data_IF_800501925730
#
_entry.id   IF_800501925730
#
_cell.length_a   1.000
_cell.length_b   1.000
_cell.length_c   1.000
_cell.angle_alpha   90.00
_cell.angle_beta   90.00
_cell.angle_gamma   90.00
#
_symmetry.space_group_name_H-M   'P 1'
#
loop_
_entity.id
_entity.type
_entity.pdbx_description
1 polymer ?
#
# COMPACT_ATOMS: atom_id res chain seq x y z
N UNK A 1 12.89 -16.18 -34.23
CA UNK A 1 12.81 -15.14 -33.90
C UNK A 1 11.68 -14.07 -33.58
N UNK A 2 10.91 -13.77 -34.52
CA UNK A 2 9.82 -12.96 -35.25
C UNK A 2 8.66 -13.53 -34.07
N UNK A 3 8.64 -14.68 -33.97
CA UNK A 3 6.65 -15.23 -33.40
C UNK A 3 7.05 -14.50 -31.95
N UNK A 4 7.91 -14.44 -30.71
CA UNK A 4 8.10 -14.10 -29.67
C UNK A 4 7.30 -12.54 -29.37
N UNK A 5 8.43 -12.07 -30.15
CA UNK A 5 7.39 -10.30 -30.07
C UNK A 5 5.89 -9.92 -30.05
N UNK A 6 5.35 -11.28 -30.51
CA UNK A 6 3.83 -10.73 -30.96
C UNK A 6 3.15 -11.55 -29.58
N UNK A 7 3.27 -12.67 -29.09
CA UNK A 7 2.89 -12.71 -27.74
C UNK A 7 2.88 -11.63 -26.42
N UNK A 8 3.65 -11.41 -26.74
CA UNK A 8 3.78 -9.98 -25.37
C UNK A 8 3.02 -9.50 -25.82
N UNK A 9 3.01 -8.60 -26.88
CA UNK A 9 1.96 -7.41 -27.22
C UNK A 9 0.32 -8.06 -27.53
N UNK A 10 0.45 -9.27 -27.59
CA UNK A 10 -1.23 -9.72 -27.59
C UNK A 10 -1.69 -9.72 -25.69
N UNK A 11 -0.56 -10.49 -25.08
CA UNK A 11 -0.68 -10.00 -23.28
C UNK A 11 -0.76 -8.61 -23.12
N UNK A 12 0.02 -7.77 -23.46
CA UNK A 12 -0.18 -6.02 -22.92
C UNK A 12 -1.37 -5.91 -23.35
N UNK A 13 -2.25 -6.10 -24.60
CA UNK A 13 -3.66 -5.36 -25.07
C UNK A 13 -4.37 -6.45 -24.08
N UNK A 14 -4.55 -7.61 -23.79
CA UNK A 14 -5.11 -8.14 -22.97
C UNK A 14 -5.42 -7.54 -21.56
N UNK A 15 -4.20 -7.09 -20.67
CA UNK A 15 -4.05 -6.69 -19.60
C UNK A 15 -4.44 -5.35 -20.01
N UNK A 16 -4.55 -4.83 -20.92
CA UNK A 16 -4.80 -3.05 -21.47
C UNK A 16 -6.52 -2.88 -21.18
N UNK A 17 -7.29 -4.46 -22.22
CA UNK A 17 -8.56 -4.54 -22.04
C UNK A 17 -8.84 -5.06 -20.76
N UNK A 18 -8.56 -5.57 -20.14
CA UNK A 18 -9.30 -5.84 -18.47
C UNK A 18 -8.92 -4.94 -17.98
N UNK A 19 -7.95 -3.60 -17.90
CA UNK A 19 -8.06 -2.62 -17.38
C UNK A 19 -9.32 -1.82 -17.45
N UNK A 20 -9.55 -1.63 -18.69
CA UNK A 20 -10.35 -1.08 -19.69
C UNK A 20 -11.27 -1.49 -19.10
N UNK A 21 -12.29 -2.82 -18.89
CA UNK A 21 -13.26 -3.31 -18.68
C UNK A 21 -13.64 -3.20 -16.58
N UNK A 22 -12.28 -2.65 -16.10
CA UNK A 22 -12.35 -2.90 -14.79
C UNK A 22 -13.33 -1.00 -14.46
N UNK A 23 -12.33 -0.26 -15.73
CA UNK A 23 -13.31 1.55 -15.60
C UNK A 23 -14.60 1.16 -15.99
N UNK A 24 -14.99 0.29 -16.82
CA UNK A 24 -16.10 0.53 -17.11
C UNK A 24 -17.48 -0.25 -16.59
N UNK A 25 -17.06 -0.47 -14.97
CA UNK A 25 -17.97 -0.49 -14.42
C UNK A 25 -19.09 0.13 -13.92
N UNK A 26 -20.56 0.15 -14.26
CA UNK A 26 -21.61 1.26 -14.30
C UNK A 26 -21.41 1.69 -12.59
N UNK A 27 -21.36 2.86 -12.28
CA UNK A 27 -21.16 3.31 -10.71
C UNK A 27 -22.49 3.61 -10.67
N UNK A 28 -23.52 2.68 -9.86
CA UNK A 28 -24.72 2.83 -9.68
C UNK A 28 -24.89 2.58 -7.96
N UNK A 29 -23.93 2.43 -7.18
CA UNK A 29 -23.48 2.50 -6.05
C UNK A 29 -22.67 3.91 -5.35
N UNK A 30 -22.68 4.91 -4.97
CA UNK A 30 -22.18 6.20 -4.28
C UNK A 30 -20.87 5.29 -3.47
N UNK A 31 -20.23 4.29 -4.29
CA UNK A 31 -18.75 4.25 -4.04
C UNK A 31 -17.83 5.25 -3.83
N UNK A 32 -17.53 5.83 -2.61
CA UNK A 32 -16.14 7.05 -1.63
C UNK A 32 -15.35 5.75 -1.74
N UNK A 33 -14.03 6.27 -2.34
CA UNK A 33 -12.79 5.89 -1.71
C UNK A 33 -12.47 6.27 -0.38
N UNK A 34 -13.43 8.04 -0.43
CA UNK A 34 -12.72 8.68 0.85
C UNK A 34 -13.80 9.27 1.10
N UNK A 35 -14.55 8.86 2.54
CA UNK A 35 -15.73 9.82 2.86
C UNK A 35 -15.44 11.13 4.13
N UNK A 36 -14.12 11.61 3.82
CA UNK A 36 -13.81 12.22 5.14
C UNK A 36 -13.54 12.11 6.65
N UNK A 37 -14.21 12.72 7.67
CA UNK A 37 -13.84 12.69 8.91
C UNK A 37 -14.80 11.79 9.19
N UNK A 38 -14.10 10.52 10.20
CA UNK A 38 -14.85 9.85 10.78
C UNK A 38 -14.94 8.47 9.85
N UNK A 39 -14.49 8.44 9.03
CA UNK A 39 -14.45 7.22 7.51
C UNK A 39 -13.18 6.25 8.67
N UNK A 40 -13.05 5.03 8.45
CA UNK A 40 -12.27 4.10 8.63
C UNK A 40 -12.31 3.00 7.72
N UNK A 41 -10.46 2.59 7.03
CA UNK A 41 -10.43 2.07 6.27
C UNK A 41 -9.50 0.92 6.95
N UNK A 42 -9.50 -0.36 6.49
CA UNK A 42 -9.14 -1.69 6.76
C UNK A 42 -8.34 -1.77 5.37
N UNK A 43 -7.41 -2.10 5.39
CA UNK A 43 -6.94 -2.52 4.08
C UNK A 43 -5.75 -4.17 4.44
N UNK A 44 -5.25 -4.79 3.63
CA UNK A 44 -4.34 -6.05 3.52
C UNK A 44 -3.88 -6.25 1.90
N UNK A 45 -3.16 -7.04 1.90
CA UNK A 45 -2.35 -7.16 0.59
C UNK A 45 -0.72 -7.70 0.62
N UNK A 46 -0.38 -7.67 -0.79
CA UNK A 46 0.98 -7.97 -1.11
C UNK A 46 1.95 -6.96 -0.26
N UNK A 47 2.96 -7.01 -0.08
CA UNK A 47 4.26 -6.27 -0.06
C UNK A 47 5.24 -6.65 -0.48
N UNK A 48 6.09 -5.71 -0.72
CA UNK A 48 7.53 -6.12 -1.40
C UNK A 48 8.32 -5.12 -0.62
N UNK A 49 9.56 -5.64 0.13
CA UNK A 49 10.25 -4.60 0.73
C UNK A 49 11.97 -4.77 0.33
N UNK A 50 11.96 -3.77 -0.59
CA UNK A 50 13.57 -4.03 -0.86
C UNK A 50 13.85 -5.29 -2.09
N UNK A 51 12.90 -5.72 -2.74
CA UNK A 51 13.00 -7.20 -3.07
C UNK A 51 12.03 -8.68 -2.22
N UNK A 52 12.11 -8.09 -1.48
CA UNK A 52 11.55 -9.47 -0.09
C UNK A 52 10.44 -9.35 -0.18
N UNK A 53 10.07 -10.56 -0.62
CA UNK A 53 8.36 -10.76 -0.59
C UNK A 53 7.26 -10.93 0.70
N UNK A 54 6.42 -10.25 1.16
CA UNK A 54 5.53 -10.54 2.18
C UNK A 54 3.89 -10.04 2.20
N UNK A 55 3.37 -9.42 3.23
CA UNK A 55 2.00 -8.98 3.09
C UNK A 55 1.71 -7.89 4.45
N UNK A 56 1.22 -7.18 4.21
CA UNK A 56 0.60 -5.91 4.84
C UNK A 56 -1.02 -6.06 5.14
N UNK A 57 -0.99 -5.19 6.20
CA UNK A 57 -2.23 -5.41 7.17
C UNK A 57 -2.13 -3.94 7.68
N UNK A 58 -3.59 -3.19 7.43
CA UNK A 58 -3.68 -1.94 7.86
C UNK A 58 -4.84 -0.99 8.14
N UNK A 59 -4.94 -0.11 8.93
CA UNK A 59 -6.20 0.68 8.72
C UNK A 59 -5.83 2.20 9.22
N UNK A 60 -6.89 3.20 8.52
CA UNK A 60 -6.89 4.27 8.66
C UNK A 60 -8.25 4.98 9.47
N UNK A 61 -7.83 5.45 9.80
CA UNK A 61 -9.21 6.58 10.78
C UNK A 61 -8.85 8.18 10.20
N UNK A 62 -9.88 8.47 9.56
CA UNK A 62 -9.98 9.65 8.87
C UNK A 62 -10.60 10.82 10.25
N UNK A 63 -9.39 11.73 10.50
CA UNK A 63 -9.53 12.96 11.42
C UNK A 63 -10.13 14.05 10.91
N UNK A 64 -10.12 14.30 9.42
CA UNK A 64 -10.76 15.27 8.91
C UNK A 64 -11.60 14.52 7.42
N UNK A 65 -11.80 15.71 6.38
CA UNK A 65 -11.88 15.57 5.09
C UNK A 65 -10.72 15.29 4.31
N UNK A 66 -9.37 15.72 4.97
CA UNK A 66 -8.51 15.45 4.31
C UNK A 66 -7.03 14.93 5.00
N UNK A 67 -7.19 14.96 6.16
CA UNK A 67 -6.54 14.18 6.79
C UNK A 67 -6.74 12.45 7.79
N UNK A 68 -5.70 11.43 7.30
CA UNK A 68 -6.36 10.55 8.53
C UNK A 68 -5.09 9.87 9.05
N UNK A 69 -5.30 9.35 10.04
CA UNK A 69 -4.13 8.72 10.94
C UNK A 69 -4.09 7.16 10.63
N UNK A 70 -3.06 6.27 10.81
CA UNK A 70 -3.27 4.78 10.75
C UNK A 70 -2.63 3.84 11.41
N UNK A 71 -2.58 2.83 11.64
CA UNK A 71 -1.56 1.80 11.93
C UNK A 71 -0.95 0.94 11.12
N UNK A 72 -0.37 0.65 10.56
CA UNK A 72 0.26 -0.51 9.11
C UNK A 72 1.30 -1.73 9.79
N UNK A 73 1.21 -2.62 10.30
CA UNK A 73 1.82 -3.87 9.77
C UNK A 73 2.13 -4.92 9.01
N UNK A 74 4.14 -4.47 8.40
CA UNK A 74 4.22 -5.43 7.70
C UNK A 74 4.87 -6.31 7.86
N UNK A 75 4.94 -7.73 7.04
CA UNK A 75 5.74 -8.55 7.06
C UNK A 75 6.20 -8.95 5.86
N UNK A 76 8.00 -9.02 5.87
CA UNK A 76 8.51 -9.96 4.60
C UNK A 76 9.08 -11.43 5.11
N UNK A 77 9.07 -11.73 3.99
CA UNK A 77 10.28 -13.04 4.22
C UNK A 77 11.93 -12.91 3.93
N UNK A 78 11.93 -13.30 5.45
CA UNK A 78 13.62 -12.86 5.44
C UNK A 78 14.78 -14.28 5.46
N UNK A 79 14.35 -15.21 3.97
CA UNK A 79 15.39 -16.67 4.80
C UNK A 79 16.82 -16.80 3.68
N UNK A 80 16.87 -15.23 3.99
CA UNK A 80 19.12 -15.36 3.41
C UNK A 80 19.16 -14.70 4.82
N UNK A 81 19.49 -15.04 5.62
CA UNK A 81 20.25 -14.18 7.20
C UNK A 81 20.57 -15.62 7.91
N UNK A 82 21.61 -15.08 7.95
CA UNK A 82 22.46 -16.02 9.06
C UNK A 82 21.72 -17.00 10.22
N UNK A 83 22.34 -18.52 10.33
CA UNK A 83 21.97 -19.52 10.82
C UNK A 83 21.66 -18.99 12.31
N UNK A 84 21.08 -18.95 12.86
CA UNK A 84 21.28 -18.70 14.51
C UNK A 84 20.39 -17.91 15.36
N UNK A 85 19.44 -16.76 14.92
CA UNK A 85 18.30 -15.72 15.35
C UNK A 85 17.18 -15.94 14.77
N UNK A 86 15.98 -15.58 15.92
CA UNK A 86 14.59 -15.36 15.60
C UNK A 86 14.17 -14.66 14.22
N UNK A 87 14.59 -14.99 12.94
CA UNK A 87 13.99 -15.18 11.46
C UNK A 87 13.18 -14.53 11.80
N UNK A 88 12.08 -14.91 12.09
CA UNK A 88 10.31 -14.29 12.23
C UNK A 88 10.50 -13.40 12.22
N UNK A 89 11.04 -12.87 13.18
CA UNK A 89 10.91 -11.66 14.05
C UNK A 89 11.70 -10.25 13.41
N UNK A 90 12.70 -10.42 12.70
CA UNK A 90 12.91 -9.81 11.73
C UNK A 90 12.19 -9.00 10.46
N UNK A 91 11.52 -9.99 10.00
CA UNK A 91 10.69 -9.61 9.36
C UNK A 91 9.39 -8.39 9.12
N UNK A 92 9.16 -8.65 10.63
CA UNK A 92 7.83 -7.67 11.15
C UNK A 92 8.36 -6.19 10.95
N UNK A 93 7.60 -5.01 10.89
CA UNK A 93 7.81 -3.55 10.64
C UNK A 93 6.21 -3.12 11.54
N UNK A 94 6.23 -2.63 12.70
CA UNK A 94 4.68 -1.76 13.31
C UNK A 94 4.67 -0.41 12.75
N UNK A 95 4.11 0.32 11.99
CA UNK A 95 4.15 1.44 11.66
C UNK A 95 2.82 1.95 12.16
N UNK A 96 3.01 3.39 12.59
CA UNK A 96 1.89 4.67 12.66
C UNK A 96 2.29 5.16 11.86
N UNK A 97 1.26 5.61 10.79
CA UNK A 97 0.64 6.44 9.89
C UNK A 97 0.04 8.05 9.87
N UNK A 98 0.67 8.44 9.20
CA UNK A 98 -0.19 9.85 8.76
C UNK A 98 -0.10 10.49 7.75
N UNK A 99 -1.36 10.58 6.92
CA UNK A 99 -1.46 10.77 5.20
C UNK A 99 -2.66 11.96 4.69
N UNK A 100 -2.30 12.52 4.25
CA UNK A 100 -3.18 13.66 3.49
C UNK A 100 -3.80 12.71 2.19
N UNK A 101 -5.29 13.08 1.96
CA UNK A 101 -5.89 12.98 1.05
C UNK A 101 -6.00 13.95 0.22
N UNK A 102 -5.74 14.20 -1.00
CA UNK A 102 -5.99 14.95 -2.30
C UNK A 102 -7.22 14.27 -3.24
N UNK A 103 -8.18 13.66 -2.79
CA UNK A 103 -9.42 13.14 -3.83
C UNK A 103 -10.18 14.80 -3.68
N UNK A 104 -10.43 15.58 -2.75
CA UNK A 104 -11.43 16.55 -3.10
C UNK A 104 -10.24 18.05 -3.70
N UNK A 105 -9.30 18.00 -3.08
CA UNK A 105 -8.14 19.28 -3.94
C UNK A 105 -7.93 18.57 -5.18
N UNK A 106 -7.38 18.05 -5.87
CA UNK A 106 -7.96 17.44 -7.33
C UNK A 106 -8.77 17.34 -7.63
N UNK A 107 -9.81 17.47 -7.50
CA UNK A 107 -11.50 17.26 -7.68
C UNK A 107 -11.40 15.67 -8.43
N UNK A 108 -11.30 14.75 -8.44
CA UNK A 108 -10.97 13.47 -8.26
C UNK A 108 -12.86 12.65 -8.14
N UNK A 109 -12.91 11.50 -9.24
CA UNK A 109 -14.24 10.82 -9.03
C UNK A 109 -14.12 10.40 -7.62
N UNK A 110 -15.53 10.15 -6.99
CA UNK A 110 -15.72 9.30 -5.53
C UNK A 110 -14.65 8.71 -5.11
N UNK A 111 -15.35 7.55 -6.28
CA UNK A 111 -14.25 6.16 -6.14
C UNK A 111 -12.91 6.44 -6.40
N UNK A 112 -12.49 7.52 -6.37
CA UNK A 112 -10.74 7.41 -6.40
C UNK A 112 -10.17 8.36 -5.15
N UNK A 113 -9.31 7.77 -4.33
CA UNK A 113 -8.42 8.63 -3.95
C UNK A 113 -6.97 8.69 -4.25
N UNK A 114 -6.34 9.34 -3.96
CA UNK A 114 -4.99 9.73 -3.93
C UNK A 114 -3.80 10.38 -2.70
N UNK A 115 -3.55 9.68 -1.91
CA UNK A 115 -3.08 10.10 -0.61
C UNK A 115 -1.65 10.22 -0.49
N UNK A 116 -0.86 11.37 0.38
CA UNK A 116 0.73 11.41 0.52
C UNK A 116 0.87 11.22 1.88
N UNK A 117 1.83 10.53 2.53
CA UNK A 117 1.98 10.92 4.02
C UNK A 117 3.13 10.55 4.51
N UNK A 118 3.16 10.70 6.03
CA UNK A 118 4.63 9.66 6.44
C UNK A 118 4.24 8.57 6.81
N UNK A 119 5.20 7.65 7.24
CA UNK A 119 5.25 6.57 8.36
C UNK A 119 6.17 6.71 9.48
N UNK A 120 6.26 5.95 10.34
CA UNK A 120 7.32 6.16 11.61
C UNK A 120 7.08 4.47 11.90
N UNK A 121 7.24 3.74 11.80
CA UNK A 121 7.52 2.05 12.58
C UNK A 121 8.44 1.68 13.42
N UNK A 122 8.90 0.69 13.61
CA UNK A 122 9.72 0.29 14.60
C UNK A 122 10.71 -0.29 14.38
N UNK A 123 11.04 -0.27 12.75
CA UNK A 123 12.22 -0.30 11.94
C UNK A 123 12.72 0.69 10.94
N UNK A 124 11.67 1.36 10.26
CA UNK A 124 11.96 2.95 9.17
C UNK A 124 10.91 3.82 9.26
N UNK A 125 11.36 5.19 9.38
CA UNK A 125 10.57 5.97 9.62
C UNK A 125 10.30 6.32 7.64
N UNK A 126 9.64 6.71 6.49
CA UNK A 126 9.68 7.44 5.96
C UNK A 126 8.47 8.21 5.13
N UNK A 127 8.58 8.10 4.08
CA UNK A 127 7.81 8.82 3.07
C UNK A 127 6.98 7.65 2.43
N UNK A 128 5.28 7.88 2.39
CA UNK A 128 4.61 6.78 1.47
C UNK A 128 3.85 7.90 0.44
N UNK A 129 3.11 7.72 -0.49
CA UNK A 129 1.83 7.44 -1.38
C UNK A 129 1.20 6.40 -2.02
N UNK A 130 0.37 6.84 -2.23
CA UNK A 130 -0.99 5.41 -2.36
C UNK A 130 -2.20 5.92 -3.26
N UNK A 131 -2.22 4.88 -3.90
CA UNK A 131 -3.78 5.31 -4.56
C UNK A 131 -4.89 4.22 -3.93
N UNK A 132 -6.48 4.86 -3.99
CA UNK A 132 -7.26 3.48 -3.59
C UNK A 132 -8.19 3.95 -4.52
N UNK A 133 -8.92 2.48 -5.06
CA UNK A 133 -10.46 2.48 -6.02
C UNK A 133 -10.96 1.69 -5.82
N UNK A 134 -12.19 2.30 -5.15
CA UNK A 134 -13.63 1.68 -4.35
C UNK A 134 -14.34 1.17 -5.72
N UNK A 135 -14.69 0.47 -5.98
CA UNK A 135 -15.60 -0.47 -7.00
C UNK A 135 -16.98 -0.57 -6.00
N UNK A 136 -17.07 -0.58 -5.19
CA UNK A 136 -18.54 -0.70 -4.37
C UNK A 136 -18.23 0.57 -3.06
N UNK A 137 -19.82 0.47 -2.24
CA UNK A 137 -19.43 1.24 -0.62
C UNK A 137 -18.01 1.17 0.33
N UNK A 138 -17.97 -0.99 0.26
CA UNK A 138 -17.75 -0.78 1.00
C UNK A 138 -16.28 -1.59 0.76
N UNK A 139 -15.88 -1.94 -0.60
CA UNK A 139 -14.83 -2.83 -1.41
C UNK A 139 -14.04 -1.47 -2.02
N UNK A 140 -12.84 -1.79 -2.34
CA UNK A 140 -11.91 -1.42 -3.20
C UNK A 140 -10.90 -2.04 -3.20
N UNK A 141 -9.77 -1.71 -3.98
CA UNK A 141 -8.48 -1.86 -4.13
C UNK A 141 -7.36 -0.71 -3.84
N UNK A 142 -6.53 -1.01 -3.33
CA UNK A 142 -4.98 -0.04 -3.04
C UNK A 142 -3.74 -0.49 -3.76
N UNK A 143 -2.99 0.20 -3.62
CA UNK A 143 -1.70 0.67 -4.74
C UNK A 143 -0.84 1.65 -3.47
N UNK A 144 0.09 1.43 -2.58
CA UNK A 144 1.22 2.16 -1.88
C UNK A 144 2.35 1.92 -2.33
N UNK A 145 3.28 2.75 -2.36
CA UNK A 145 4.61 2.67 -2.12
C UNK A 145 5.13 4.09 -1.04
N UNK A 146 6.35 3.15 -0.61
CA UNK A 146 6.73 3.89 0.70
C UNK A 146 7.96 3.63 0.46
N UNK A 147 9.08 4.79 0.54
CA UNK A 147 10.65 5.14 0.70
C UNK A 147 10.71 5.32 2.24
N UNK A 148 11.30 4.15 2.71
CA UNK A 148 11.96 4.10 4.45
C UNK A 148 13.45 5.24 4.30
N UNK A 149 13.51 5.78 4.92
CA UNK A 149 14.65 7.20 4.52
C UNK A 149 15.10 6.70 5.88
N UNK A 150 15.03 6.57 6.85
CA UNK A 150 15.83 6.43 8.26
C UNK A 150 15.23 5.54 9.35
N UNK A 151 16.40 4.82 9.67
CA UNK A 151 16.34 3.84 11.03
C UNK A 151 15.52 4.35 12.55
N UNK A 152 14.47 3.45 12.59
CA UNK A 152 14.24 4.30 14.07
C UNK A 152 14.60 3.93 15.65
N UNK A 153 13.84 2.44 15.63
CA UNK A 153 14.15 2.05 16.85
C UNK A 153 14.69 0.86 16.91
N UNK A 154 15.23 0.62 18.14
CA UNK A 154 16.73 -0.76 17.80
C UNK A 154 17.55 -0.62 17.47
N UNK A 155 19.00 -0.92 18.03
CA UNK A 155 20.72 -0.77 18.50
C UNK A 155 21.15 -1.89 17.42
N UNK A 156 20.87 -2.89 17.02
CA UNK A 156 20.91 -4.01 16.29
C UNK A 156 21.01 -3.71 14.84
N UNK A 157 22.39 -3.31 14.04
CA UNK A 157 22.48 -3.17 13.01
C UNK A 157 21.86 -4.12 11.95
N UNK A 158 21.66 -5.39 12.36
CA UNK A 158 21.36 -6.22 11.66
C UNK A 158 19.34 -6.37 11.34
N UNK A 159 18.78 -5.99 12.40
CA UNK A 159 16.93 -5.81 12.32
C UNK A 159 16.62 -4.43 11.20
N UNK A 160 17.61 -3.88 11.46
CA UNK A 160 17.03 -2.52 10.25
C UNK A 160 17.67 -2.55 8.88
N UNK A 161 18.57 -3.26 8.76
CA UNK A 161 18.82 -3.62 7.21
C UNK A 161 17.93 -4.12 6.51
N UNK A 162 16.61 -4.38 6.63
CA UNK A 162 15.32 -5.01 5.94
C UNK A 162 14.68 -3.87 5.18
N UNK A 163 14.70 -3.26 6.26
CA UNK A 163 13.97 -1.85 6.25
C UNK A 163 14.14 -0.64 5.47
N UNK A 164 15.38 -0.12 6.31
CA UNK A 164 15.90 0.80 6.41
C UNK A 164 16.06 1.42 4.41
N UNK A 165 16.33 2.57 4.17
CA UNK A 165 16.93 2.72 3.09
C UNK A 165 16.45 1.96 1.63
N UNK A 166 15.44 0.96 1.89
CA UNK A 166 14.17 0.26 1.40
C UNK A 166 12.91 0.77 0.61
N UNK A 167 12.43 0.91 -0.75
CA UNK A 167 11.34 0.97 -1.20
C UNK A 167 10.47 0.11 -1.03
N UNK A 168 9.16 0.12 -0.36
CA UNK A 168 8.29 -0.74 -0.29
C UNK A 168 7.23 -0.86 -1.11
N UNK A 169 6.87 -1.28 -1.76
CA UNK A 169 5.21 -1.28 -2.84
C UNK A 169 4.10 -2.51 -2.35
N UNK A 170 3.48 -1.66 -2.28
CA UNK A 170 1.98 -2.88 -1.68
C UNK A 170 0.87 -3.21 -2.35
N UNK A 171 0.29 -3.78 -2.93
CA UNK A 171 -1.33 -3.44 -3.19
C UNK A 171 -1.86 -5.15 -2.63
N UNK A 172 -3.31 -4.43 -2.79
CA UNK A 172 -4.27 -5.69 -1.99
C UNK A 172 -5.45 -4.61 -2.16
N UNK A 173 -6.16 -5.62 -1.03
CA UNK A 173 -7.86 -5.22 -0.87
C UNK A 173 -7.95 -3.84 0.10
N UNK A 174 -8.89 -3.12 0.23
CA UNK A 174 -9.23 -2.22 1.28
C UNK A 174 -10.87 -2.45 1.78
N UNK A 175 -11.24 -1.91 2.50
CA UNK A 175 -12.55 -2.43 3.22
C UNK A 175 -13.09 -1.56 3.88
N UNK A 176 -14.14 -0.55 3.52
CA UNK A 176 -14.62 0.47 4.29
C UNK A 176 -15.54 0.26 5.41
N UNK A 177 -15.72 1.38 6.41
CA UNK A 177 -16.71 1.16 7.18
C UNK A 177 -17.43 2.50 8.08
#
# INVERSE_FOLDING_TARGET
>A
MKMMRNVDKFRLFQWLLLLGCLLCVPHSAQAQAWDGEGDIKVYAGYANVGGKSGMELGSDYALSDFVSVGGQLTYVNVKDYDEGRDRAFMGYDFSLTGNYHWAEVLKLPSVLDIYSGVSVGLRAAGLQAGVRYNFSETFGLYGQVRQNLVKTFGNDVEYGRVYQGKTALSVGLTVTF
#
